data_IF_010149187113
#
_entry.id   IF_010149187113
#
_cell.length_a   1.000
_cell.length_b   1.000
_cell.length_c   1.000
_cell.angle_alpha   90.00
_cell.angle_beta   90.00
_cell.angle_gamma   90.00
#
_symmetry.space_group_name_H-M   'P 1'
#
loop_
_entity.id
_entity.type
_entity.pdbx_description
1 polymer ?
#
# COMPACT_ATOMS: atom_id res chain seq x y z
N UNK A 1 -18.73 -0.65 4.45
CA UNK A 1 -17.36 -0.10 5.03
C UNK A 1 -16.19 -0.08 4.61
N UNK A 2 -15.41 0.71 4.04
CA UNK A 2 -14.07 0.29 3.12
C UNK A 2 -13.11 0.53 4.41
N UNK A 3 -12.42 -0.98 4.28
CA UNK A 3 -11.13 -0.71 4.70
C UNK A 3 -9.70 -1.56 4.38
N UNK A 4 -9.13 -0.38 4.90
CA UNK A 4 -8.07 -0.40 4.61
C UNK A 4 -6.88 -0.89 5.00
N UNK A 5 -5.83 -2.08 5.37
CA UNK A 5 -4.76 -2.47 5.99
C UNK A 5 -3.71 -2.55 5.48
N UNK A 6 -2.54 -2.39 6.18
CA UNK A 6 -1.30 -2.31 5.68
C UNK A 6 -0.20 -2.92 6.66
N UNK A 7 -0.19 -3.86 6.48
CA UNK A 7 1.26 -4.88 7.12
C UNK A 7 2.37 -4.64 6.38
N UNK A 8 4.03 -4.57 7.38
CA UNK A 8 4.68 -4.68 6.66
C UNK A 8 5.49 -6.12 7.12
N UNK A 9 6.38 -6.84 5.86
CA UNK A 9 6.74 -8.03 6.21
C UNK A 9 8.60 -7.16 6.79
N UNK A 10 8.77 -7.40 7.69
CA UNK A 10 9.90 -7.29 8.71
C UNK A 10 11.55 -7.39 8.20
N UNK A 11 11.12 -8.06 6.87
CA UNK A 11 12.43 -8.44 6.18
C UNK A 11 12.92 -7.83 5.00
N UNK A 12 11.98 -6.96 4.84
CA UNK A 12 11.66 -6.76 3.13
C UNK A 12 11.29 -4.90 3.23
N UNK A 13 11.55 -4.39 2.54
CA UNK A 13 10.73 -3.11 2.00
C UNK A 13 9.14 -3.23 1.26
N UNK A 14 8.81 -4.67 1.62
CA UNK A 14 7.47 -5.06 1.05
C UNK A 14 5.96 -4.66 1.92
N UNK A 15 5.14 -4.02 1.43
CA UNK A 15 4.23 -4.09 2.50
C UNK A 15 2.96 -4.37 1.52
N UNK A 16 2.28 -5.40 2.62
CA UNK A 16 0.77 -5.87 1.75
C UNK A 16 -0.32 -5.07 2.35
N UNK A 17 -0.96 -4.70 1.14
CA UNK A 17 -2.04 -3.59 1.49
C UNK A 17 -3.54 -4.58 1.01
N UNK A 18 -4.39 -4.58 1.99
CA UNK A 18 -5.69 -4.85 1.77
C UNK A 18 -6.37 -3.76 2.03
N UNK A 19 -7.54 -4.21 0.70
CA UNK A 19 -8.69 -3.34 0.34
C UNK A 19 -9.92 -4.34 0.56
N UNK A 20 -10.80 -3.89 1.60
CA UNK A 20 -11.97 -4.69 1.48
C UNK A 20 -13.01 -3.53 1.18
N UNK A 21 -13.93 -3.83 0.31
CA UNK A 21 -15.41 -2.76 -0.14
C UNK A 21 -16.36 -4.06 -0.28
N UNK A 22 -17.36 -3.71 0.76
CA UNK A 22 -18.55 -5.06 0.82
C UNK A 22 -17.91 -6.35 1.26
N UNK A 23 -18.61 -7.32 0.46
CA UNK A 23 -18.00 -8.60 0.81
C UNK A 23 -16.34 -8.82 -0.20
N UNK A 24 -16.40 -8.29 -1.04
CA UNK A 24 -14.96 -7.93 -2.50
C UNK A 24 -13.81 -7.88 -1.13
N UNK A 25 -12.67 -8.56 -1.57
CA UNK A 25 -11.29 -8.02 -1.01
C UNK A 25 -10.45 -8.04 -1.98
N UNK A 26 -9.47 -7.47 -2.13
CA UNK A 26 -8.22 -7.24 -2.79
C UNK A 26 -6.92 -7.08 -2.10
N UNK A 27 -5.76 -7.47 -2.80
CA UNK A 27 -4.63 -7.86 -2.19
C UNK A 27 -3.70 -7.52 -3.05
N UNK A 28 -3.04 -6.80 -2.67
CA UNK A 28 -1.77 -6.00 -3.13
C UNK A 28 -0.65 -6.30 -2.39
N UNK A 29 0.86 -5.92 -3.50
CA UNK A 29 1.70 -5.76 -2.66
C UNK A 29 2.69 -4.43 -3.00
N UNK A 30 2.98 -3.99 -2.32
CA UNK A 30 3.59 -2.23 -2.58
C UNK A 30 5.17 -2.34 -2.27
N UNK A 31 5.97 -2.55 -3.15
CA UNK A 31 7.34 -2.29 -2.82
C UNK A 31 7.95 -0.67 -2.82
N UNK A 32 8.80 -0.73 -1.66
CA UNK A 32 9.01 1.04 -1.50
C UNK A 32 10.66 1.10 -1.67
N UNK A 33 10.86 0.92 -3.27
CA UNK A 33 12.29 1.22 -3.33
C UNK A 33 12.49 2.22 -2.95
N UNK A 34 13.94 2.24 -1.45
CA UNK A 34 14.19 3.18 -1.18
C UNK A 34 15.34 3.30 -1.84
N UNK A 35 16.22 2.59 -3.09
CA UNK A 35 17.77 2.43 -3.28
C UNK A 35 18.44 1.99 -2.94
N UNK A 36 19.52 1.24 -3.25
CA UNK A 36 20.48 0.65 -2.31
C UNK A 36 21.37 1.32 -1.85
N UNK A 37 21.82 2.38 -1.57
CA UNK A 37 22.26 2.94 -0.83
C UNK A 37 21.61 3.47 0.36
N UNK A 38 22.31 2.36 1.40
CA UNK A 38 22.50 2.48 2.73
C UNK A 38 21.18 3.27 2.96
N UNK A 39 20.29 2.13 3.11
CA UNK A 39 18.78 2.94 3.49
C UNK A 39 18.41 3.57 5.00
N UNK A 40 18.50 4.91 4.36
CA UNK A 40 18.68 5.69 5.82
C UNK A 40 17.18 6.11 6.74
N UNK A 41 16.41 5.73 5.90
CA UNK A 41 14.55 6.05 6.18
C UNK A 41 14.16 5.37 7.03
N UNK A 42 13.88 5.52 7.95
CA UNK A 42 13.81 5.45 9.17
C UNK A 42 11.91 4.12 8.49
N UNK A 43 11.74 2.98 9.52
CA UNK A 43 10.96 2.18 9.51
C UNK A 43 8.93 3.11 9.15
N UNK A 44 8.93 3.90 10.17
CA UNK A 44 7.67 5.04 10.13
C UNK A 44 7.47 5.61 8.30
N UNK A 45 9.00 6.34 7.81
CA UNK A 45 8.97 7.14 6.68
C UNK A 45 8.38 5.96 5.80
N UNK A 46 9.02 4.43 5.47
CA UNK A 46 9.02 3.51 4.78
C UNK A 46 7.80 3.40 4.59
N UNK A 47 6.64 3.45 5.95
CA UNK A 47 4.92 2.11 6.61
C UNK A 47 4.53 4.24 5.59
N UNK A 48 4.40 5.14 5.98
CA UNK A 48 3.82 6.19 5.55
C UNK A 48 3.84 6.49 3.89
N UNK A 49 5.41 5.86 3.13
CA UNK A 49 5.38 6.29 1.97
C UNK A 49 3.73 5.18 1.51
N UNK A 50 4.75 3.76 2.38
CA UNK A 50 3.79 2.29 1.59
C UNK A 50 1.96 2.99 1.38
N UNK A 51 1.60 3.76 3.37
CA UNK A 51 -0.04 4.27 3.33
C UNK A 51 -0.09 5.40 1.91
N UNK A 52 0.84 6.06 1.64
CA UNK A 52 0.44 7.03 0.27
C UNK A 52 0.46 6.89 -0.36
N UNK A 53 1.05 5.47 -1.13
CA UNK A 53 1.03 4.62 -2.37
C UNK A 53 -0.28 3.83 -2.39
N UNK A 54 -0.68 3.02 -1.17
CA UNK A 54 -1.97 2.02 -0.68
C UNK A 54 -3.27 3.19 -0.98
N UNK A 55 -3.12 4.29 -0.31
CA UNK A 55 -3.89 5.35 -0.87
C UNK A 55 -4.49 6.16 -2.10
N UNK A 56 -3.52 6.21 -2.82
CA UNK A 56 -3.60 6.74 -4.58
C UNK A 56 -3.76 5.65 -5.10
N UNK A 57 -3.53 4.03 -4.47
CA UNK A 57 -4.11 2.68 -5.60
C UNK A 57 -5.42 2.83 -5.40
N UNK A 58 -6.03 2.77 -4.30
CA UNK A 58 -7.17 3.01 -3.33
C UNK A 58 -7.93 3.76 -4.61
N UNK A 59 -7.80 5.38 -4.58
CA UNK A 59 -8.23 6.12 -5.09
C UNK A 59 -8.60 5.78 -6.79
N UNK A 60 -7.61 5.03 -7.55
CA UNK A 60 -7.56 5.22 -8.76
C UNK A 60 -8.31 3.65 -9.11
N UNK A 61 -8.43 2.91 -8.13
CA UNK A 61 -9.23 1.46 -8.31
C UNK A 61 -10.64 2.32 -8.25
N UNK A 62 -11.22 3.41 -7.27
CA UNK A 62 -12.11 3.83 -7.53
C UNK A 62 -12.66 4.51 -9.02
N UNK A 63 -12.08 5.21 -9.17
CA UNK A 63 -12.05 5.83 -9.92
C UNK A 63 -12.59 5.07 -11.40
N UNK A 64 -11.58 4.08 -11.65
CA UNK A 64 -11.59 2.79 -12.52
C UNK A 64 -13.19 2.43 -12.35
N UNK A 65 -13.36 2.43 -11.45
CA UNK A 65 -14.94 1.36 -11.37
C UNK A 65 -15.91 2.41 -11.58
N UNK A 66 -15.81 3.78 -11.76
CA UNK A 66 -16.61 4.87 -12.10
C UNK A 66 -16.90 5.26 -13.63
N UNK A 67 -15.71 4.99 -13.95
CA UNK A 67 -15.48 4.98 -15.77
C UNK A 67 -16.37 4.15 -16.62
N UNK A 68 -17.09 3.13 -16.10
CA UNK A 68 -17.47 2.36 -16.78
C UNK A 68 -19.20 2.63 -16.67
#
# INVERSE_FOLDING_TARGET
MEKLEISRNGQTDQFSVVLSRGDDTIRCMVSIDSGHALDMHSDEEKYRAALSKAKALAKALDAAIEDQ
#
